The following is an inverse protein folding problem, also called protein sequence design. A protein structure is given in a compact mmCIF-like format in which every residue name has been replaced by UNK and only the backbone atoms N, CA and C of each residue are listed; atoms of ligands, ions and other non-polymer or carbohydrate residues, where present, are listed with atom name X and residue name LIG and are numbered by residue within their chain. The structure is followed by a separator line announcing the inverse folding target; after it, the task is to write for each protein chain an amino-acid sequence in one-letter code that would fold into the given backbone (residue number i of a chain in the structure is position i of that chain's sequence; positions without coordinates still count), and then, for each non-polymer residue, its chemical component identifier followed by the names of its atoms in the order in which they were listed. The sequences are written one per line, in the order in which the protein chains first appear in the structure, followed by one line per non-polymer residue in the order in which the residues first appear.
data_IF_388395742855
#
_entry.id   IF_388395742855
#
_cell.length_a   1.000
_cell.length_b   1.000
_cell.length_c   1.000
_cell.angle_alpha   90.00
_cell.angle_beta   90.00
_cell.angle_gamma   90.00
#
_symmetry.space_group_name_H-M   'P 1'
#
loop_
_entity.id
_entity.type
_entity.pdbx_description
1 polymer ?
#
# COMPACT_ATOMS: atom_id res chain seq x y z
N UNK A 1 12.78 -6.05 -5.35
CA UNK A 1 11.85 -5.68 -5.68
C UNK A 1 10.94 -4.08 -6.29
N UNK A 2 10.37 -4.11 -6.84
CA UNK A 2 10.84 -2.78 -7.94
C UNK A 2 9.19 -2.15 -8.04
N UNK A 3 8.93 -0.90 -7.09
CA UNK A 3 7.78 0.31 -7.19
C UNK A 3 8.31 1.54 -8.10
N UNK A 4 7.11 2.09 -8.69
CA UNK A 4 7.13 2.73 -10.27
C UNK A 4 7.32 4.31 -9.44
N UNK A 5 7.91 5.21 -9.20
CA UNK A 5 8.04 6.44 -8.56
C UNK A 5 7.22 7.58 -9.82
N UNK A 6 6.75 8.27 -9.42
CA UNK A 6 6.38 8.59 -7.80
C UNK A 6 5.13 7.96 -7.44
N UNK A 7 3.96 7.22 -8.54
CA UNK A 7 2.42 7.28 -8.25
C UNK A 7 2.77 5.98 -7.27
N UNK A 8 3.72 4.48 -7.16
CA UNK A 8 3.70 3.44 -6.54
C UNK A 8 3.65 3.62 -4.80
N UNK A 9 4.53 4.67 -3.86
CA UNK A 9 4.65 5.46 -3.60
C UNK A 9 3.36 6.02 -2.60
N UNK A 10 2.80 6.92 -4.18
CA UNK A 10 1.49 7.63 -3.13
C UNK A 10 0.97 6.82 -3.60
N UNK A 11 0.35 5.63 -3.78
CA UNK A 11 -0.61 4.63 -3.68
C UNK A 11 -0.28 4.26 -1.98
N UNK A 12 0.44 3.56 -1.91
CA UNK A 12 1.03 2.74 -0.29
C UNK A 12 1.05 3.88 0.51
N UNK A 13 1.12 5.23 0.40
CA UNK A 13 0.83 6.49 1.05
C UNK A 13 -0.50 6.77 1.78
N UNK A 14 -1.45 6.78 0.40
CA UNK A 14 -2.70 6.74 1.21
C UNK A 14 -3.67 5.60 1.61
N UNK A 15 -2.95 4.15 1.54
CA UNK A 15 -3.30 3.47 2.59
C UNK A 15 -2.67 3.18 3.73
N UNK A 16 -1.70 4.10 4.30
CA UNK A 16 -0.86 4.24 5.37
C UNK A 16 -1.56 4.01 6.61
N UNK A 17 -2.96 4.20 6.61
CA UNK A 17 -3.52 4.75 7.66
C UNK A 17 -3.80 3.23 7.76
N UNK A 18 -4.34 1.97 7.31
CA UNK A 18 -4.25 0.45 7.58
C UNK A 18 -5.79 0.24 6.97
N UNK A 19 -6.26 1.62 6.34
CA UNK A 19 -7.92 1.15 6.31
C UNK A 19 -7.86 0.40 4.42
N UNK A 20 -8.92 0.61 4.13
CA UNK A 20 -9.38 0.07 3.02
C UNK A 20 -10.03 0.43 1.88
N UNK A 21 -9.45 0.86 0.60
CA UNK A 21 -9.49 1.79 -0.03
C UNK A 21 -9.90 1.24 -1.60
N UNK A 22 -10.55 1.71 -2.50
CA UNK A 22 -10.49 1.55 -3.83
C UNK A 22 -9.49 1.76 -4.80
N UNK A 23 -9.19 1.48 -5.95
CA UNK A 23 -8.64 2.13 -7.41
C UNK A 23 -9.29 3.44 -7.66
N UNK A 24 -10.79 3.51 -7.94
CA UNK A 24 -10.89 4.66 -8.15
C UNK A 24 -10.57 5.87 -7.35
N UNK A 25 -11.36 5.43 -5.78
CA UNK A 25 -11.08 6.08 -4.56
C UNK A 25 -9.21 7.23 -4.63
N UNK A 26 -8.45 5.91 -4.46
CA UNK A 26 -7.31 6.31 -4.80
C UNK A 26 -6.67 7.17 -5.48
N UNK A 27 -7.04 6.71 -7.09
CA UNK A 27 -6.77 7.80 -7.91
C UNK A 27 -7.41 8.80 -7.80
N UNK A 28 -8.29 9.44 -7.20
CA UNK A 28 -8.94 11.18 -6.85
C UNK A 28 -7.91 11.40 -6.23
N UNK A 29 -7.57 10.76 -4.97
CA UNK A 29 -6.90 11.02 -3.72
C UNK A 29 -5.40 11.30 -4.34
N UNK A 30 -4.89 11.01 -4.63
CA UNK A 30 -3.48 11.31 -5.80
C UNK A 30 -3.54 11.95 -6.79
N UNK A 31 -4.77 12.21 -7.23
CA UNK A 31 -4.91 13.40 -8.57
C UNK A 31 -4.33 12.25 -9.92
N UNK A 32 -4.40 11.09 -10.35
CA UNK A 32 -3.81 10.57 -11.09
C UNK A 32 -4.94 9.67 -12.12
N UNK A 33 -4.41 9.25 -13.55
CA UNK A 33 -5.07 8.53 -14.24
C UNK A 33 -5.65 6.91 -13.36
N UNK A 34 -7.14 6.72 -13.52
CA UNK A 34 -7.48 5.68 -12.82
C UNK A 34 -7.19 4.76 -13.78
N UNK A 35 -6.98 4.74 -14.74
CA UNK A 35 -6.44 3.31 -15.96
C UNK A 35 -5.69 2.96 -15.36
N UNK A 36 -4.34 3.87 -15.18
CA UNK A 36 -2.84 3.81 -14.39
C UNK A 36 -3.15 3.14 -13.15
N UNK A 37 -3.65 3.52 -12.09
CA UNK A 37 -3.96 3.23 -11.05
C UNK A 37 -4.49 1.53 -10.94
N UNK A 38 -5.25 1.50 -11.61
CA UNK A 38 -5.83 0.21 -11.40
C UNK A 38 -5.25 -0.79 -11.97
N UNK A 39 -4.36 -0.50 -13.00
CA UNK A 39 -2.95 -1.50 -14.07
C UNK A 39 -2.21 -1.76 -12.76
N UNK A 40 -2.12 -0.56 -11.64
CA UNK A 40 -0.77 -0.52 -10.43
C UNK A 40 -1.04 -1.50 -9.79
N UNK A 41 -1.73 -1.46 -9.19
CA UNK A 41 -2.91 -1.81 -8.30
C UNK A 41 -2.42 -3.63 -7.96
N UNK A 42 -2.91 -4.32 -9.39
CA UNK A 42 -2.13 -5.46 -9.35
C UNK A 42 -0.75 -5.74 -9.55
N UNK A 43 -0.12 -5.02 -9.87
CA UNK A 43 1.39 -5.59 -10.15
C UNK A 43 1.94 -4.74 -7.95
N UNK A 44 1.40 -3.93 -7.65
CA UNK A 44 2.07 -3.50 -6.18
C UNK A 44 1.25 -5.01 -5.00
N UNK A 45 0.44 -5.48 -5.67
CA UNK A 45 -0.59 -6.77 -5.07
C UNK A 45 0.69 -7.86 -5.30
N UNK A 46 0.96 -8.02 -6.66
CA UNK A 46 1.93 -9.15 -6.68
C UNK A 46 3.41 -9.27 -6.00
N UNK A 47 3.70 -7.75 -5.59
CA UNK A 47 4.66 -7.41 -4.76
C UNK A 47 4.62 -7.91 -3.30
N UNK A 48 3.11 -8.20 -3.10
CA UNK A 48 2.94 -8.24 -1.36
C UNK A 48 2.84 -7.19 -0.42
N UNK A 49 2.84 -5.90 -1.21
CA UNK A 49 2.45 -4.11 -0.73
C UNK A 49 1.24 -4.19 -0.08
N UNK A 50 0.43 -4.67 -1.12
CA UNK A 50 -0.87 -4.83 -0.62
C UNK A 50 -1.84 -5.69 -0.86
N UNK A 51 -2.73 -5.77 -0.32
CA UNK A 51 -4.17 -7.15 -0.62
C UNK A 51 -5.10 -6.95 -0.76
N UNK A 52 -5.89 -7.36 -2.25
CA UNK A 52 -7.51 -7.29 -2.18
C UNK A 52 -8.07 -7.88 -1.32
N UNK A 53 -9.20 -7.49 -0.78
CA UNK A 53 -9.82 -7.57 -0.11
C UNK A 53 -11.21 -7.64 -0.02
N UNK A 54 -12.04 -8.80 0.13
CA UNK A 54 -13.47 -8.65 0.27
C UNK A 54 -14.00 -10.28 -0.37
N UNK A 55 -15.35 -10.85 0.32
CA UNK A 55 -15.93 -12.18 -0.31
C UNK A 55 -15.55 -12.42 -1.75
N UNK A 56 -15.47 -11.46 -2.63
CA UNK A 56 -15.47 -11.56 -3.76
C UNK A 56 -14.22 -11.07 -4.71
N UNK A 57 -13.32 -11.81 -5.53
CA UNK A 57 -12.04 -11.64 -6.39
C UNK A 57 -11.89 -9.98 -6.92
N UNK A 58 -13.47 -9.93 -7.30
CA UNK A 58 -13.99 -8.37 -7.73
C UNK A 58 -14.04 -7.20 -7.19
N UNK A 59 -13.82 -7.46 -5.77
CA UNK A 59 -14.60 -6.53 -4.43
C UNK A 59 -13.82 -4.90 -5.31
N UNK A 60 -12.50 -5.15 -5.66
CA UNK A 60 -12.02 -3.49 -6.24
C UNK A 60 -11.21 -3.08 -4.86
N UNK A 61 -11.38 -3.46 -3.74
CA UNK A 61 -10.56 -3.45 -2.53
C UNK A 61 -9.30 -2.90 -2.10
N UNK A 62 -8.59 -2.96 -1.63
CA UNK A 62 -7.05 -2.86 -1.40
C UNK A 62 -6.96 -2.73 -0.20
N UNK A 63 -6.10 -3.35 0.97
CA UNK A 63 -5.26 -3.00 2.00
C UNK A 63 -4.22 -2.95 1.72
N UNK A 64 -3.68 -2.01 2.62
CA UNK A 64 -1.65 -2.35 2.43
C UNK A 64 -1.43 -3.09 3.43
N UNK A 65 -0.19 -4.01 3.34
CA UNK A 65 0.49 -5.00 4.53
C UNK A 65 1.41 -4.08 4.99
N UNK A 66 2.09 -4.91 6.03
CA UNK A 66 2.74 -4.92 6.45
C UNK A 66 4.06 -4.28 5.70
N UNK A 67 4.43 -4.89 5.14
CA UNK A 67 5.48 -4.67 3.77
C UNK A 67 5.43 -3.48 3.37
N UNK A 68 4.01 -3.37 3.19
CA UNK A 68 3.46 -1.97 2.38
C UNK A 68 3.83 -0.67 3.29
N UNK A 69 3.49 -0.78 4.25
CA UNK A 69 4.06 0.37 5.24
C UNK A 69 5.14 0.25 5.70
N UNK A 70 6.29 -0.70 5.64
CA UNK A 70 7.61 -0.64 6.06
C UNK A 70 8.31 0.11 4.55
N UNK A 71 7.77 -0.04 3.41
CA UNK A 71 8.05 0.60 2.19
C UNK A 71 7.70 1.91 2.12
N UNK A 72 6.93 2.35 2.81
CA UNK A 72 6.08 4.21 2.94
C UNK A 72 7.78 4.77 3.65
N UNK A 73 7.93 4.21 5.27
CA UNK A 73 8.63 4.10 6.28
C UNK A 73 10.54 5.01 5.31
N UNK A 74 10.89 3.50 4.76
CA UNK A 74 11.78 3.14 4.57
C UNK A 74 12.00 3.88 2.60
N UNK A 75 10.98 4.49 2.20
CA UNK A 75 11.22 5.36 0.44
C UNK A 75 12.30 6.18 0.54
N UNK A 76 12.67 6.96 1.52
CA UNK A 76 14.32 7.51 1.51
C UNK A 76 15.38 6.74 0.32
N UNK A 77 15.43 5.17 0.97
CA UNK A 77 16.28 4.09 1.00
C UNK A 77 16.04 4.21 -0.23
N UNK A 78 14.93 3.71 -1.00
CA UNK A 78 15.01 2.82 -2.27
C UNK A 78 15.37 3.92 -3.31
N UNK A 79 15.94 5.24 -3.16
CA UNK A 79 15.95 6.26 -3.69
C UNK A 79 17.86 5.95 -3.74
N UNK A 80 18.57 4.94 -2.83
CA UNK A 80 19.75 5.28 -2.49
C UNK A 80 20.59 3.97 -2.92
N UNK A 81 19.99 2.56 -2.56
CA UNK A 81 20.08 1.23 -2.50
C UNK A 81 19.02 0.75 -2.68
N UNK A 82 18.66 -0.50 -3.45
CA UNK A 82 17.49 -0.85 -3.89
C UNK A 82 17.59 -2.47 -3.00
N UNK A 83 19.10 -2.94 -2.71
CA UNK A 83 19.01 -4.00 -2.01
C UNK A 83 19.36 -3.93 -0.68
N UNK A 84 19.77 -2.54 0.63
CA UNK A 84 19.82 -2.01 1.95
C UNK A 84 18.01 -1.83 1.89
N UNK A 85 17.47 -0.97 1.04
CA UNK A 85 15.85 -0.78 1.11
C UNK A 85 15.30 -2.10 1.21
N UNK A 86 15.11 -3.38 0.44
CA UNK A 86 14.65 -4.61 0.56
C UNK A 86 14.91 -5.41 1.62
N UNK A 87 16.32 -5.43 2.29
CA UNK A 87 16.69 -5.95 3.86
C UNK A 87 15.77 -5.06 4.59
N UNK A 88 15.99 -3.52 4.59
CA UNK A 88 15.41 -2.64 5.65
C UNK A 88 13.50 -3.12 5.90
N UNK A 89 13.35 -2.88 4.38
CA UNK A 89 11.41 -3.49 4.54
C UNK A 89 11.16 -4.60 5.03
N UNK A 90 11.56 -5.49 4.85
CA UNK A 90 11.45 -7.24 5.73
C UNK A 90 11.19 -7.30 7.08
N UNK A 91 12.43 -6.84 7.86
CA UNK A 91 13.00 -6.41 9.03
C UNK A 91 11.83 -5.38 9.94
N UNK A 92 11.41 -4.41 9.33
CA UNK A 92 10.47 -3.54 9.37
C UNK A 92 9.21 -4.17 9.60
N UNK A 93 8.88 -4.80 8.17
CA UNK A 93 7.65 -5.82 8.07
C UNK A 93 7.22 -6.76 9.30
N UNK A 94 8.21 -7.17 9.77
CA UNK A 94 7.94 -8.03 10.78
C UNK A 94 7.11 -7.83 12.10
N UNK A 95 7.59 -6.38 12.16
CA UNK A 95 7.54 -5.67 13.65
C UNK A 95 6.30 -4.53 13.59
N UNK A 96 5.67 -5.08 12.30
CA UNK A 96 4.39 -3.99 11.80
C UNK A 96 3.93 -5.12 12.04
N UNK A 97 1.71 -5.21 12.57
CA UNK A 97 0.49 -5.34 13.26
C UNK A 97 -0.38 -4.55 12.43
N UNK A 98 -1.42 -5.14 11.28
CA UNK A 98 -2.00 -3.85 10.61
C UNK A 98 -4.00 -4.37 11.63
N UNK A 99 -4.23 -3.42 12.40
CA UNK A 99 -5.41 -3.92 13.29
C UNK A 99 -6.15 -3.27 12.88
N UNK A 100 -7.49 -3.35 12.50
CA UNK A 100 -8.93 -3.03 11.83
C UNK A 100 -9.96 -2.70 13.06
N UNK A 101 -10.76 -1.34 12.70
CA UNK A 101 -10.55 -0.18 13.51
C UNK A 101 -11.59 -0.57 15.44
N UNK A 102 -11.42 0.46 16.16
CA UNK A 102 -11.52 0.64 17.19
C UNK A 102 -13.45 1.64 17.14
N UNK A 103 -14.33 0.90 17.64
CA UNK A 103 -15.51 1.25 17.56
C UNK A 103 -15.80 2.59 19.18
N UNK A 104 -15.97 3.48 18.33
CA UNK A 104 -16.36 4.38 19.65
C UNK A 104 -17.60 5.04 19.42
N UNK A 105 -18.63 5.01 20.79
CA UNK A 105 -20.03 5.41 21.00
C UNK A 105 -19.79 6.27 21.73
N UNK A 106 -19.90 7.67 20.84
CA UNK A 106 -19.95 8.85 21.90
C UNK A 106 -22.21 9.08 22.30
N UNK A 107 -21.72 9.33 23.48
CA UNK A 107 -23.10 8.93 24.74
C UNK A 107 -23.06 10.72 24.42
#
# INVERSE_FOLDING_TARGET
MRLRRPTDFLILDVLSDGERNTGANIADLIERDRGYVNTQLPTIEDQGFVKKIGPHQNSGLYQITPLGIAAVQKQSLYSESEDEFETAIRELADQIEITRPSVTIHK
#
